data_IF_445075072389
#
_entry.id   IF_445075072389
#
_cell.length_a   1.000
_cell.length_b   1.000
_cell.length_c   1.000
_cell.angle_alpha   90.00
_cell.angle_beta   90.00
_cell.angle_gamma   90.00
#
_symmetry.space_group_name_H-M   'P 1'
#
loop_
_entity.id
_entity.type
_entity.pdbx_description
1 polymer ?
#
# COMPACT_ATOMS: atom_id res chain seq x y z
N UNK A 1 -2.06 -12.23 -1.14
CA UNK A 1 -2.52 -10.86 -0.83
C UNK A 1 -3.10 -10.97 0.12
N UNK A 2 -4.45 -10.75 0.21
CA UNK A 2 -5.02 -10.01 1.74
C UNK A 2 -5.18 -10.96 3.39
N UNK A 3 -4.58 -12.33 3.19
CA UNK A 3 -4.50 -12.48 4.89
C UNK A 3 -3.12 -12.16 4.90
N UNK A 4 -1.55 -12.36 4.29
CA UNK A 4 -0.65 -11.96 4.12
C UNK A 4 -0.18 -10.42 4.90
N UNK A 5 -1.01 -9.69 4.35
CA UNK A 5 -1.23 -7.52 4.74
C UNK A 5 -1.85 -7.72 6.13
N UNK A 6 -2.97 -8.57 6.40
CA UNK A 6 -3.99 -8.60 7.49
C UNK A 6 -2.61 -9.02 8.62
N UNK A 7 -1.58 -9.85 8.29
CA UNK A 7 -0.87 -11.00 9.11
C UNK A 7 0.37 -9.56 9.24
N UNK A 8 0.39 -9.14 8.71
CA UNK A 8 1.58 -8.00 8.86
C UNK A 8 1.48 -6.55 9.14
N UNK A 9 0.12 -5.92 8.94
CA UNK A 9 -0.55 -5.26 9.99
C UNK A 9 -0.74 -5.73 11.40
N UNK A 10 -1.19 -6.77 11.53
CA UNK A 10 -1.22 -7.22 13.05
C UNK A 10 0.07 -6.99 13.81
N UNK A 11 1.12 -7.53 13.21
CA UNK A 11 2.23 -7.83 14.17
C UNK A 11 3.02 -6.51 13.91
N UNK A 12 3.05 -5.78 12.82
CA UNK A 12 4.07 -4.60 12.67
C UNK A 12 3.68 -2.96 13.17
N UNK A 13 2.51 -3.18 13.35
CA UNK A 13 1.60 -2.16 13.16
C UNK A 13 0.94 -1.73 14.45
N UNK A 14 1.72 -1.25 15.26
CA UNK A 14 1.04 -0.92 16.35
C UNK A 14 0.17 0.74 16.66
N UNK A 15 0.23 1.33 15.51
CA UNK A 15 -1.10 3.10 15.62
C UNK A 15 -0.36 3.79 16.55
N UNK A 16 -0.54 4.89 17.02
CA UNK A 16 -0.97 5.70 15.17
C UNK A 16 0.54 5.36 14.11
N UNK A 17 -0.18 5.99 12.91
CA UNK A 17 0.95 6.16 11.91
C UNK A 17 0.09 6.29 10.75
N UNK A 18 1.37 6.01 9.75
CA UNK A 18 1.17 5.64 8.19
C UNK A 18 1.60 4.74 7.90
N UNK A 19 0.81 3.59 7.37
CA UNK A 19 1.56 2.43 6.42
C UNK A 19 2.12 2.93 5.12
N UNK A 20 3.00 2.48 4.41
CA UNK A 20 3.27 2.58 2.94
C UNK A 20 3.82 1.57 1.97
N UNK A 21 3.15 1.46 0.86
CA UNK A 21 3.84 0.55 -0.06
C UNK A 21 3.67 0.91 -1.23
N UNK A 22 4.86 0.64 -1.73
CA UNK A 22 5.49 1.11 -3.34
C UNK A 22 4.56 -0.08 -4.12
N UNK A 23 3.53 0.58 -5.44
CA UNK A 23 3.39 -0.48 -6.04
C UNK A 23 3.38 -0.01 -7.90
N UNK A 24 2.70 -0.60 -8.70
CA UNK A 24 2.87 0.20 -10.45
C UNK A 24 2.56 1.53 -10.57
N UNK A 25 3.23 2.44 -10.77
CA UNK A 25 2.89 3.64 -12.10
C UNK A 25 1.73 3.68 -12.66
N UNK A 26 0.83 4.46 -12.59
CA UNK A 26 -0.09 4.52 -13.45
C UNK A 26 -0.26 4.43 -14.96
N UNK A 27 0.97 4.64 -15.09
CA UNK A 27 1.68 4.35 -16.58
C UNK A 27 2.16 2.76 -16.71
N UNK A 28 2.48 1.94 -15.70
CA UNK A 28 3.33 0.76 -15.96
C UNK A 28 2.38 -0.15 -16.42
N UNK A 29 2.36 -0.91 -17.48
CA UNK A 29 1.41 -2.14 -17.96
C UNK A 29 0.90 -3.18 -17.11
N UNK A 30 1.61 -3.59 -16.22
CA UNK A 30 1.26 -4.06 -14.61
C UNK A 30 0.35 -3.34 -13.52
N UNK A 31 0.22 -1.95 -13.61
CA UNK A 31 -0.93 -1.76 -13.01
C UNK A 31 -2.22 -1.76 -13.34
N UNK A 32 -2.45 -2.42 -14.50
CA UNK A 32 -3.78 -3.12 -14.99
C UNK A 32 -3.72 -4.68 -15.05
N UNK A 33 -3.12 -4.90 -15.27
CA UNK A 33 -2.13 -6.65 -15.41
C UNK A 33 -2.66 -7.33 -14.37
N UNK A 34 -1.67 -6.86 -13.71
CA UNK A 34 -1.41 -7.63 -12.04
C UNK A 34 -2.75 -7.17 -11.05
N UNK A 35 -3.54 -6.42 -11.55
CA UNK A 35 -4.93 -6.33 -10.27
C UNK A 35 -3.96 -5.03 -9.28
N UNK A 36 -2.65 -5.03 -9.52
CA UNK A 36 -1.86 -4.95 -7.67
C UNK A 36 -2.59 -3.53 -7.40
N UNK A 37 -2.93 -2.58 -7.89
CA UNK A 37 -3.12 -1.19 -7.67
C UNK A 37 -4.86 -1.03 -6.66
N UNK A 38 -5.56 -1.94 -7.55
CA UNK A 38 -7.22 -1.91 -6.93
C UNK A 38 -7.15 -2.93 -5.90
N UNK A 39 -5.66 -4.10 -5.59
CA UNK A 39 -5.51 -4.51 -4.58
C UNK A 39 -5.61 -3.87 -3.02
N UNK A 40 -4.60 -3.02 -3.22
CA UNK A 40 -4.08 -1.99 -2.06
C UNK A 40 -5.31 -1.16 -2.03
N UNK A 41 -6.28 0.11 -2.84
CA UNK A 41 -7.34 0.40 -3.13
C UNK A 41 -8.17 -0.41 -2.25
N UNK A 42 -8.63 -1.28 -2.43
CA UNK A 42 -9.79 -2.45 -1.80
C UNK A 42 -9.06 -2.36 -0.25
N UNK A 43 -8.15 -2.13 0.19
CA UNK A 43 -7.55 -2.81 1.54
C UNK A 43 -7.22 -1.27 2.02
N UNK A 44 -8.32 0.22 1.23
CA UNK A 44 -7.84 1.40 2.13
C UNK A 44 -7.00 2.29 1.63
N UNK A 45 -6.07 1.70 1.54
CA UNK A 45 -4.57 2.40 0.84
C UNK A 45 -5.40 3.60 -0.25
N UNK A 46 -4.76 4.71 -0.13
CA UNK A 46 -4.67 5.80 -1.13
C UNK A 46 -3.54 6.40 -1.98
N UNK A 47 -3.53 6.50 -2.96
CA UNK A 47 -2.34 6.83 -3.89
C UNK A 47 -2.52 8.15 -3.57
N UNK A 48 -0.18 8.02 -3.52
CA UNK A 48 0.33 9.26 -3.40
C UNK A 48 1.05 9.41 -4.79
N UNK A 49 2.24 10.15 -4.23
CA UNK A 49 2.95 10.76 -5.36
C UNK A 49 3.64 9.29 -5.72
N UNK A 50 4.73 9.61 -6.87
CA UNK A 50 5.21 8.82 -7.82
C UNK A 50 7.09 8.89 -6.81
N UNK A 51 7.65 7.98 -7.45
CA UNK A 51 8.58 7.59 -6.30
C UNK A 51 9.25 6.98 -7.73
N UNK A 52 10.95 6.91 -7.00
CA UNK A 52 11.77 6.19 -7.92
C UNK A 52 11.08 5.06 -8.69
N UNK A 53 11.97 4.72 -10.02
CA UNK A 53 11.11 3.31 -10.85
C UNK A 53 12.20 1.92 -10.24
N UNK A 54 11.35 1.11 -10.98
CA UNK A 54 11.76 -0.01 -10.51
C UNK A 54 12.87 -0.09 -10.82
N UNK A 55 13.76 -1.51 -10.57
CA UNK A 55 15.49 -2.01 -11.25
C UNK A 55 14.99 -2.29 -12.86
N UNK A 56 13.78 -2.65 -13.49
CA UNK A 56 13.66 -2.37 -14.80
C UNK A 56 13.36 -1.15 -15.37
N UNK A 57 13.22 -0.17 -15.11
CA UNK A 57 13.09 1.05 -14.96
C UNK A 57 11.04 1.42 -14.98
N UNK A 58 10.53 0.55 -15.13
CA UNK A 58 8.92 0.67 -14.44
C UNK A 58 8.60 1.80 -13.89
N UNK A 59 8.18 2.58 -14.10
CA UNK A 59 7.07 3.40 -13.04
C UNK A 59 6.77 2.72 -12.16
N UNK A 60 6.76 3.65 -10.55
CA UNK A 60 6.45 3.06 -9.21
C UNK A 60 5.48 4.34 -8.57
N UNK A 61 4.55 4.06 -7.76
CA UNK A 61 3.80 5.03 -7.00
C UNK A 61 4.03 4.47 -5.22
N UNK A 62 4.12 5.40 -4.45
CA UNK A 62 3.74 5.35 -2.97
C UNK A 62 2.03 5.54 -2.72
N UNK A 63 1.72 3.97 -2.25
CA UNK A 63 -0.01 4.02 -1.65
C UNK A 63 0.18 4.23 -0.34
N UNK A 64 -0.34 4.44 0.60
CA UNK A 64 -0.57 5.30 2.06
C UNK A 64 -1.95 4.77 2.62
N UNK A 65 -1.67 3.92 3.87
CA UNK A 65 -2.85 4.05 4.70
C UNK A 65 -3.04 4.47 5.82
N UNK A 66 -3.80 5.27 6.37
CA UNK A 66 -3.61 5.88 7.69
C UNK A 66 -3.95 5.06 8.41
N UNK A 67 -3.09 4.58 9.47
CA UNK A 67 -3.39 3.77 10.81
C UNK A 67 -3.88 5.14 11.83
N UNK A 68 -5.20 4.46 12.32
CA UNK A 68 -5.43 5.86 13.67
C UNK A 68 -4.81 4.99 14.78
N UNK A 69 -4.73 5.86 16.14
CA UNK A 69 -4.39 5.64 17.37
C UNK A 69 -5.21 4.17 17.69
N UNK A 70 -4.46 2.87 18.21
CA UNK A 70 -5.84 1.76 18.98
C UNK A 70 -6.20 2.30 19.81
N UNK A 71 -7.84 2.13 19.36
CA UNK A 71 -8.80 2.28 20.31
C UNK A 71 -8.68 1.27 22.05
N UNK A 72 -8.10 2.48 22.60
CA UNK A 72 -7.81 1.32 23.83
C UNK A 72 -9.52 1.13 24.35
N UNK A 73 -9.77 -0.24 24.43
CA UNK A 73 -10.43 -0.43 25.41
C UNK A 73 -11.02 -0.18 26.91
N UNK A 74 -11.97 0.89 27.06
CA UNK A 74 -12.52 1.71 28.21
C UNK A 74 -12.60 0.60 29.05
#
# INVERSE_FOLDING_TARGET
GRRLMAEAMLRYVSGPGTVEVVTFGPDHPGAVESGARAFYEKLGFAPGEPTDPGPEGGSRQIYRLDVPDPVRPV
#
